data_IF_559934119763
#
_entry.id   IF_559934119763
#
_cell.length_a   1.000
_cell.length_b   1.000
_cell.length_c   1.000
_cell.angle_alpha   90.00
_cell.angle_beta   90.00
_cell.angle_gamma   90.00
#
_symmetry.space_group_name_H-M   'P 1'
#
loop_
_entity.id
_entity.type
_entity.pdbx_description
1 polymer ?
#
# COMPACT_ATOMS: atom_id res chain seq x y z
N UNK A 1 -8.23 -24.99 5.89
CA UNK A 1 -8.29 -24.32 4.34
C UNK A 1 -8.23 -22.94 4.78
N UNK A 2 -8.21 -22.15 5.87
CA UNK A 2 -7.83 -20.52 6.13
C UNK A 2 -6.68 -20.05 6.13
N UNK A 3 -5.88 -20.46 6.23
CA UNK A 3 -4.33 -20.31 5.64
C UNK A 3 -4.13 -19.69 4.31
N UNK A 4 -4.56 -20.51 3.29
CA UNK A 4 -4.44 -20.30 1.65
C UNK A 4 -5.15 -19.16 1.47
N UNK A 5 -6.29 -18.64 1.87
CA UNK A 5 -7.24 -17.22 2.35
C UNK A 5 -6.49 -16.48 1.97
N UNK A 6 -5.38 -16.27 3.28
CA UNK A 6 -4.62 -15.15 3.74
C UNK A 6 -3.81 -14.74 2.96
N UNK A 7 -3.02 -16.21 2.65
CA UNK A 7 -1.51 -15.94 1.86
C UNK A 7 -2.19 -15.26 0.53
N UNK A 8 -3.32 -15.78 -0.47
CA UNK A 8 -4.02 -14.98 -1.62
C UNK A 8 -4.52 -13.79 -0.71
N UNK A 9 -4.44 -12.80 -0.28
CA UNK A 9 -4.50 -11.83 0.31
C UNK A 9 -3.54 -11.43 0.54
N UNK A 10 -2.37 -11.31 1.19
CA UNK A 10 -1.33 -11.10 1.38
C UNK A 10 -0.35 -10.25 0.09
N UNK A 11 -0.56 -11.52 -0.88
CA UNK A 11 -0.22 -11.41 -2.66
C UNK A 11 -0.82 -10.53 -3.11
N UNK A 12 -2.14 -10.38 -3.05
CA UNK A 12 -2.80 -9.41 -3.80
C UNK A 12 -2.75 -8.13 -2.88
N UNK A 13 -2.31 -7.85 -1.96
CA UNK A 13 -1.66 -6.59 -0.95
C UNK A 13 -0.54 -6.13 -1.70
N UNK A 14 0.82 -6.90 -1.58
CA UNK A 14 2.23 -6.73 -2.18
C UNK A 14 2.28 -6.47 -3.66
N UNK A 15 1.02 -6.77 -4.59
CA UNK A 15 0.99 -6.42 -5.97
C UNK A 15 0.27 -4.93 -6.08
N UNK A 16 -0.62 -4.75 -5.32
CA UNK A 16 -1.17 -3.30 -5.46
C UNK A 16 -0.28 -2.12 -4.73
N UNK A 17 0.59 -2.40 -3.68
CA UNK A 17 1.65 -1.49 -3.54
C UNK A 17 2.92 -1.17 -4.69
N UNK A 18 3.14 -2.79 -4.85
CA UNK A 18 4.36 -2.45 -6.21
C UNK A 18 3.54 -1.57 -7.25
N UNK A 19 2.42 -1.92 -7.53
CA UNK A 19 1.97 -1.13 -8.99
C UNK A 19 1.69 0.55 -8.41
N UNK A 20 1.24 0.90 -7.26
CA UNK A 20 1.41 2.17 -6.70
C UNK A 20 3.10 3.06 -6.72
N UNK A 21 3.82 1.80 -6.39
CA UNK A 21 5.13 2.46 -6.47
C UNK A 21 5.49 2.67 -8.08
N UNK A 22 4.87 2.02 -8.42
CA UNK A 22 5.82 2.15 -9.81
C UNK A 22 5.12 3.29 -10.68
N UNK A 23 4.33 3.33 -10.14
CA UNK A 23 2.87 5.31 -10.78
C UNK A 23 3.78 6.26 -9.93
N UNK A 24 4.26 6.14 -8.76
CA UNK A 24 4.82 7.16 -8.36
C UNK A 24 6.32 7.49 -9.06
N UNK A 25 7.16 6.22 -9.34
CA UNK A 25 8.19 6.26 -9.96
C UNK A 25 8.28 6.96 -11.77
N UNK A 26 7.11 6.65 -11.83
CA UNK A 26 6.56 6.83 -14.00
C UNK A 26 6.15 8.23 -13.66
N UNK A 27 5.19 8.85 -12.85
CA UNK A 27 5.28 9.86 -12.61
C UNK A 27 7.00 10.97 -12.50
N UNK A 28 7.01 10.59 -11.37
CA UNK A 28 8.94 11.48 -10.97
C UNK A 28 9.35 11.83 -12.76
N UNK A 29 9.46 10.04 -13.05
CA UNK A 29 10.55 10.90 -14.42
C UNK A 29 9.82 11.38 -15.72
N UNK A 30 8.68 10.90 -15.97
CA UNK A 30 7.62 11.73 -16.77
C UNK A 30 6.62 12.87 -16.69
N UNK A 31 7.12 13.25 -15.51
CA UNK A 31 6.09 14.23 -15.45
C UNK A 31 5.73 15.73 -16.13
N UNK A 32 5.49 15.82 -16.70
CA UNK A 32 5.07 18.07 -16.74
C UNK A 32 5.37 18.65 -15.26
N UNK A 33 5.42 19.97 -15.77
CA UNK A 33 5.28 20.77 -14.44
C UNK A 33 4.21 21.41 -14.14
N UNK A 34 3.15 20.39 -14.28
CA UNK A 34 1.76 21.29 -14.50
C UNK A 34 1.65 20.85 -12.92
N UNK A 35 0.46 21.59 -12.43
CA UNK A 35 -0.11 21.43 -11.63
C UNK A 35 -1.63 20.33 -11.60
N UNK A 36 -1.71 20.16 -12.20
CA UNK A 36 -2.96 18.62 -12.28
C UNK A 36 -2.03 17.36 -11.76
N UNK A 37 -0.80 17.29 -12.89
CA UNK A 37 0.27 16.23 -12.19
C UNK A 37 0.85 16.14 -10.66
N UNK A 38 1.40 17.44 -10.21
CA UNK A 38 1.48 17.47 -8.66
C UNK A 38 0.85 17.47 -7.52
N UNK A 39 -0.92 17.39 -8.08
CA UNK A 39 -1.65 16.91 -7.99
C UNK A 39 -2.01 15.31 -7.94
N UNK A 40 -2.10 14.53 -8.54
CA UNK A 40 -2.09 13.59 -9.12
C UNK A 40 -1.29 12.80 -8.07
N UNK A 41 0.44 12.93 -8.38
CA UNK A 41 1.02 12.39 -7.49
C UNK A 41 0.82 12.58 -6.35
N UNK A 42 0.91 13.64 -5.25
CA UNK A 42 0.26 13.97 -4.14
C UNK A 42 -0.82 12.90 -3.59
N UNK A 43 -1.83 12.73 -4.40
CA UNK A 43 -2.93 11.26 -4.20
C UNK A 43 -2.54 10.27 -4.16
N UNK A 44 -1.54 9.65 -4.96
CA UNK A 44 -1.18 8.48 -5.24
C UNK A 44 -0.18 8.57 -3.71
N UNK A 45 0.45 9.09 -3.05
CA UNK A 45 1.58 9.49 -2.41
C UNK A 45 0.70 8.86 -1.47
N UNK A 46 -0.17 9.72 -0.73
CA UNK A 46 -1.33 9.97 0.18
C UNK A 46 -1.77 8.47 0.28
N UNK A 47 -2.63 8.00 -1.08
CA UNK A 47 -3.45 6.43 -0.93
C UNK A 47 -2.41 6.03 -0.30
N UNK A 48 -0.74 5.93 -1.09
CA UNK A 48 0.05 4.92 -0.35
C UNK A 48 0.30 4.71 0.93
N UNK A 49 0.48 5.87 1.76
CA UNK A 49 0.50 6.13 2.98
C UNK A 49 -0.37 5.66 3.98
N UNK A 50 -1.51 5.69 3.88
CA UNK A 50 -2.64 4.93 4.51
C UNK A 50 -2.87 3.87 4.10
N UNK A 51 -2.49 2.81 3.12
CA UNK A 51 -2.57 2.01 2.49
C UNK A 51 -1.12 1.14 3.92
N UNK A 52 0.10 1.40 4.00
CA UNK A 52 0.88 1.07 4.55
C UNK A 52 0.45 1.03 6.04
N UNK A 53 -0.08 2.44 6.36
CA UNK A 53 -0.82 2.65 8.19
C UNK A 53 -1.69 1.25 8.59
N UNK A 54 -2.06 1.09 7.74
CA UNK A 54 -3.42 0.02 7.72
C UNK A 54 -2.53 -0.87 7.44
N UNK A 55 -1.83 -1.65 6.95
CA UNK A 55 -0.63 -2.66 7.06
C UNK A 55 0.06 -3.13 8.35
N UNK A 56 0.56 -1.69 9.09
CA UNK A 56 1.08 -1.95 10.48
C UNK A 56 0.21 -1.99 11.73
N UNK A 57 -1.36 -1.46 11.23
CA UNK A 57 -2.31 -1.73 12.17
C UNK A 57 -3.00 -2.94 12.26
N UNK A 58 -2.72 -3.98 11.14
CA UNK A 58 -3.15 -5.14 10.79
C UNK A 58 -2.07 -6.05 11.36
N UNK A 59 -0.89 -5.81 11.33
CA UNK A 59 0.36 -6.32 11.94
C UNK A 59 0.49 -6.55 13.25
N UNK A 60 0.46 -5.16 13.64
CA UNK A 60 0.05 -5.17 15.04
C UNK A 60 -0.97 -5.51 16.33
N UNK A 61 -2.72 -5.93 15.36
CA UNK A 61 -3.53 -6.09 15.85
C UNK A 61 -2.97 -7.65 15.95
N UNK A 62 -2.47 -8.50 14.88
CA UNK A 62 -2.47 -9.79 15.01
C UNK A 62 -1.45 -10.32 16.02
N UNK A 63 -0.24 -9.55 16.53
CA UNK A 63 0.51 -9.74 17.46
C UNK A 63 -0.11 -10.04 19.09
N UNK A 64 -0.80 -9.20 19.05
CA UNK A 64 -1.91 -8.73 20.47
C UNK A 64 -2.79 -9.99 20.66
N UNK A 65 -3.26 -10.56 19.46
CA UNK A 65 -4.00 -11.66 19.83
C UNK A 65 -2.92 -13.22 19.76
N UNK A 66 -2.27 -13.00 19.63
CA UNK A 66 -1.07 -13.98 20.02
C UNK A 66 -0.91 -14.27 21.41
N UNK A 67 -0.95 -13.00 22.16
CA UNK A 67 -0.39 -12.81 23.41
C UNK A 67 -1.77 -13.43 24.74
N UNK A 68 -2.92 -12.93 24.30
CA UNK A 68 -4.01 -13.34 24.67
C UNK A 68 -4.32 -15.10 25.46
N UNK A 69 -3.68 -15.73 25.11
CA UNK A 69 -4.06 -17.06 24.87
C UNK A 69 -3.32 -18.07 25.96
#
# INVERSE_FOLDING_TARGET
MDDQKEGAVQAGRRAALHLALQRIVLLRETGPKSAAWQRARMRTMWRLQQQLAADDEAATQSTRIEDDH
#
